data_IF_410026865919
#
_entry.id   IF_410026865919
#
_cell.length_a   1.000
_cell.length_b   1.000
_cell.length_c   1.000
_cell.angle_alpha   90.00
_cell.angle_beta   90.00
_cell.angle_gamma   90.00
#
_symmetry.space_group_name_H-M   'P 1'
#
loop_
_entity.id
_entity.type
_entity.pdbx_description
1 polymer ?
#
# COMPACT_ATOMS: atom_id res chain seq x y z
N UNK A 1 -29.08 20.61 -23.97
CA UNK A 1 -28.97 19.59 -22.89
C UNK A 1 -27.65 19.80 -23.05
N UNK A 2 -27.25 20.17 -21.72
CA UNK A 2 -26.16 19.56 -21.26
C UNK A 2 -25.77 18.04 -20.58
N UNK A 3 -24.52 17.37 -21.34
CA UNK A 3 -24.07 16.33 -21.23
C UNK A 3 -23.14 16.37 -19.96
N UNK A 4 -23.39 16.01 -18.78
CA UNK A 4 -22.62 15.71 -17.82
C UNK A 4 -22.18 14.29 -17.73
N UNK A 5 -21.13 13.59 -18.23
CA UNK A 5 -20.78 12.52 -18.16
C UNK A 5 -20.18 12.38 -16.79
N UNK A 6 -20.90 11.71 -16.17
CA UNK A 6 -20.66 10.52 -14.46
C UNK A 6 -19.39 10.42 -14.92
N UNK A 7 -18.58 10.54 -13.61
CA UNK A 7 -17.68 9.78 -13.15
C UNK A 7 -16.76 10.57 -12.46
N UNK A 8 -17.17 11.06 -11.28
CA UNK A 8 -16.23 11.95 -9.94
C UNK A 8 -14.52 10.78 -9.32
N UNK A 9 -14.69 9.73 -10.21
CA UNK A 9 -13.31 8.89 -9.90
C UNK A 9 -12.20 9.41 -10.50
N UNK A 10 -11.36 10.12 -10.04
CA UNK A 10 -10.06 10.37 -10.69
C UNK A 10 -9.48 9.01 -11.56
N UNK A 11 -9.09 9.19 -12.53
CA UNK A 11 -8.61 8.17 -13.44
C UNK A 11 -7.34 7.68 -13.04
N UNK A 12 -7.04 7.01 -11.64
CA UNK A 12 -6.23 6.19 -11.19
C UNK A 12 -5.73 5.25 -12.16
N UNK A 13 -6.28 4.93 -13.36
CA UNK A 13 -5.21 3.90 -14.23
C UNK A 13 -4.11 4.25 -14.73
N UNK A 14 -3.71 5.39 -14.97
CA UNK A 14 -2.42 5.73 -15.13
C UNK A 14 -1.37 5.69 -13.82
N UNK A 15 -1.71 5.78 -12.53
CA UNK A 15 -0.86 5.73 -11.95
C UNK A 15 -0.79 4.14 -11.23
N UNK A 16 -2.01 3.51 -11.10
CA UNK A 16 -1.99 2.13 -11.23
C UNK A 16 -0.70 1.45 -12.21
N UNK A 17 -0.86 1.36 -13.30
CA UNK A 17 -0.12 0.73 -14.39
C UNK A 17 1.26 1.36 -14.17
N UNK A 18 1.48 2.69 -13.69
CA UNK A 18 2.83 3.19 -13.43
C UNK A 18 3.68 2.56 -12.21
N UNK A 19 2.98 2.61 -11.29
CA UNK A 19 3.38 1.86 -9.70
C UNK A 19 3.72 0.07 -9.88
N UNK A 20 2.79 -0.77 -10.90
CA UNK A 20 2.55 -1.53 -11.32
C UNK A 20 3.84 -2.42 -12.20
N UNK A 21 4.17 -0.96 -12.94
CA UNK A 21 5.70 -1.37 -13.81
C UNK A 21 7.08 -1.10 -12.24
N UNK A 22 6.85 -0.01 -11.81
CA UNK A 22 8.25 -0.48 -10.74
C UNK A 22 7.91 -1.08 -9.64
N UNK A 23 6.83 -1.93 -9.23
CA UNK A 23 6.71 -2.99 -8.43
C UNK A 23 7.53 -4.56 -9.20
N UNK A 24 7.45 -4.28 -10.42
CA UNK A 24 8.00 -5.94 -11.10
C UNK A 24 9.62 -5.73 -11.69
N UNK A 25 10.50 -4.44 -11.21
CA UNK A 25 11.59 -4.49 -10.98
C UNK A 25 12.43 -4.52 -9.27
N UNK A 26 11.40 -4.86 -8.26
CA UNK A 26 11.71 -5.00 -6.91
C UNK A 26 11.87 -6.35 -6.88
N UNK A 27 13.17 -7.16 -6.85
CA UNK A 27 13.61 -7.97 -6.15
C UNK A 27 14.36 -8.39 -4.78
N UNK A 28 14.86 -7.32 -4.74
CA UNK A 28 15.89 -7.92 -3.31
C UNK A 28 14.63 -7.14 -2.13
N UNK A 29 14.87 -7.55 -0.76
CA UNK A 29 13.99 -7.04 0.55
C UNK A 29 15.02 -5.19 0.62
N UNK A 30 16.28 -4.74 -0.22
CA UNK A 30 16.28 -3.85 -0.18
C UNK A 30 15.54 -2.69 -1.12
N UNK A 31 15.42 -3.39 -2.31
CA UNK A 31 14.75 -2.97 -3.40
C UNK A 31 12.97 -2.68 -2.54
N UNK A 32 12.82 -3.68 -1.84
CA UNK A 32 11.19 -3.05 -1.32
C UNK A 32 11.16 -2.07 -0.29
N UNK A 33 12.11 -2.25 0.25
CA UNK A 33 12.14 -1.07 1.62
C UNK A 33 12.04 0.50 0.98
N UNK A 34 13.06 0.46 -0.25
CA UNK A 34 13.37 1.82 -1.45
C UNK A 34 11.91 1.92 -1.84
N UNK A 35 11.80 0.81 -2.95
CA UNK A 35 10.26 0.92 -2.76
C UNK A 35 9.10 1.67 -1.68
N UNK A 36 9.00 1.37 -1.08
CA UNK A 36 8.22 1.73 -0.03
C UNK A 36 8.66 3.20 0.39
N UNK A 37 9.34 3.52 0.96
CA UNK A 37 10.04 4.71 1.17
C UNK A 37 9.79 6.16 0.56
N UNK A 38 10.47 5.69 -1.32
CA UNK A 38 10.17 6.77 -2.44
C UNK A 38 8.41 6.11 -2.96
N UNK A 39 7.49 5.37 -2.50
CA UNK A 39 6.02 5.51 -3.42
C UNK A 39 5.00 5.11 -2.39
N UNK A 40 5.26 6.20 -1.12
CA UNK A 40 4.38 5.74 -0.02
C UNK A 40 2.37 6.04 -1.11
N UNK A 41 2.65 6.61 -1.70
CA UNK A 41 1.16 6.92 -2.64
C UNK A 41 0.36 5.38 -3.50
N UNK A 42 1.27 4.82 -3.79
CA UNK A 42 1.13 3.34 -4.50
C UNK A 42 0.43 2.25 -2.84
N UNK A 43 0.82 2.43 -1.75
CA UNK A 43 0.02 1.78 -0.65
C UNK A 43 -1.54 1.96 -0.52
N UNK A 44 -2.23 3.23 -0.65
CA UNK A 44 -3.00 4.40 -0.39
C UNK A 44 -3.96 3.98 -2.03
N UNK A 45 -3.45 3.72 -3.12
CA UNK A 45 -4.10 3.48 -4.54
C UNK A 45 -5.32 2.97 -4.24
N UNK A 46 -5.67 1.93 -3.51
CA UNK A 46 -6.90 1.01 -3.45
C UNK A 46 -7.90 1.93 -2.30
N UNK A 47 -8.40 3.62 -3.02
CA UNK A 47 -9.36 4.27 -1.93
C UNK A 47 -10.98 2.99 -2.22
N UNK A 48 -10.84 2.26 -2.43
CA UNK A 48 -12.16 1.56 -2.04
C UNK A 48 -12.01 0.22 -1.01
N UNK A 49 -10.95 -0.28 -1.39
CA UNK A 49 -10.71 -1.52 -0.01
C UNK A 49 -10.03 -0.99 1.62
N UNK A 50 -9.92 -0.02 1.83
CA UNK A 50 -8.96 0.44 3.22
C UNK A 50 -7.52 -0.69 2.80
N UNK A 51 -7.31 -0.88 1.64
CA UNK A 51 -5.73 -1.84 1.83
C UNK A 51 -5.10 -1.48 2.78
N UNK A 52 -4.04 -0.28 2.94
CA UNK A 52 -3.43 -0.17 4.47
C UNK A 52 -3.97 -0.45 5.29
N UNK A 53 -5.30 -0.45 5.97
CA UNK A 53 -5.80 0.00 7.30
C UNK A 53 -5.89 -1.76 7.41
N UNK A 54 -6.22 -2.84 6.39
CA UNK A 54 -6.37 -3.93 6.64
C UNK A 54 -4.98 -4.54 6.68
N UNK A 55 -4.37 -4.36 5.90
CA UNK A 55 -2.81 -4.30 6.21
C UNK A 55 -1.83 -4.10 7.38
N UNK A 56 -2.39 -2.90 7.98
CA UNK A 56 -1.91 -2.68 9.68
C UNK A 56 -2.80 -3.65 10.52
N UNK A 57 -3.90 -4.02 10.03
CA UNK A 57 -4.56 -5.03 10.93
C UNK A 57 -3.93 -6.33 11.20
N UNK A 58 -3.52 -6.97 9.72
CA UNK A 58 -2.79 -8.13 9.23
C UNK A 58 -1.56 -8.41 10.02
N UNK A 59 -1.16 -6.78 10.17
CA UNK A 59 0.57 -6.75 11.04
C UNK A 59 0.58 -6.71 12.45
N UNK A 60 -0.42 -5.90 12.75
CA UNK A 60 -0.54 -6.48 14.25
C UNK A 60 -0.84 -7.67 14.75
N UNK A 61 -1.64 -8.57 14.02
CA UNK A 61 -2.11 -10.07 14.36
C UNK A 61 -0.38 -10.55 14.08
N UNK A 62 0.27 -10.73 12.87
CA UNK A 62 1.10 -11.02 12.24
C UNK A 62 2.41 -10.88 13.97
N UNK A 63 2.55 -9.70 14.24
CA UNK A 63 3.79 -9.54 14.86
C UNK A 63 3.27 -9.49 16.20
N UNK A 64 2.41 -9.95 17.09
CA UNK A 64 1.48 -9.67 17.95
C UNK A 64 1.69 -8.13 18.83
N UNK A 65 1.66 -7.26 18.26
CA UNK A 65 1.60 -6.39 18.71
C UNK A 65 0.89 -5.76 19.55
N UNK A 66 1.20 -5.12 20.66
CA UNK A 66 0.30 -4.39 21.96
C UNK A 66 -0.02 -2.84 21.43
N UNK A 67 -1.31 -2.48 21.82
CA UNK A 67 -1.80 -1.49 21.43
C UNK A 67 -1.31 0.17 21.58
N UNK A 68 -0.01 -0.33 22.45
CA UNK A 68 0.93 0.93 22.61
C UNK A 68 1.85 1.18 21.34
N UNK A 69 2.54 -0.13 21.30
CA UNK A 69 3.21 -0.20 19.96
C UNK A 69 2.53 -0.16 18.25
N UNK A 70 1.23 -0.64 18.33
CA UNK A 70 0.44 -0.45 17.17
C UNK A 70 0.66 1.58 17.24
N UNK A 71 0.18 2.10 18.31
CA UNK A 71 -0.33 3.79 17.96
C UNK A 71 1.57 4.52 17.47
N UNK A 72 2.62 3.69 18.64
CA UNK A 72 3.65 4.21 18.00
C UNK A 72 4.00 4.09 16.75
N UNK A 73 3.51 3.13 16.14
CA UNK A 73 3.72 2.92 14.70
C UNK A 73 3.16 3.98 13.77
N UNK A 74 1.65 3.82 14.40
CA UNK A 74 1.21 5.29 13.42
C UNK A 74 1.76 6.90 13.74
N UNK A 75 1.96 6.65 14.62
CA UNK A 75 2.81 8.21 15.24
C UNK A 75 4.30 8.59 13.67
N UNK A 76 4.67 7.38 13.79
CA UNK A 76 6.12 7.56 13.25
C UNK A 76 6.01 8.08 11.90
N UNK A 77 7.03 8.64 11.45
CA UNK A 77 7.38 9.40 10.09
C UNK A 77 7.12 7.98 9.09
N UNK A 78 6.87 8.11 7.75
CA UNK A 78 6.72 7.19 7.00
C UNK A 78 8.02 6.26 6.59
N UNK A 79 9.05 6.63 6.26
CA UNK A 79 9.88 6.40 5.91
C UNK A 79 10.95 5.98 7.29
N UNK A 80 10.44 6.32 8.97
CA UNK A 80 10.83 5.73 9.93
C UNK A 80 10.74 4.72 10.10
N UNK A 81 9.13 4.08 9.87
CA UNK A 81 8.78 2.91 10.28
C UNK A 81 9.64 1.46 9.90
N UNK A 82 9.53 0.73 10.62
CA UNK A 82 10.75 -0.66 10.59
C UNK A 82 10.45 -1.03 9.39
N UNK A 83 11.74 -2.13 9.26
CA UNK A 83 12.03 -2.37 7.82
C UNK A 83 10.59 -3.98 7.64
N UNK A 84 10.43 -4.58 8.88
CA UNK A 84 9.32 -5.69 9.03
C UNK A 84 8.39 -5.49 8.44
N UNK A 85 8.08 -4.15 8.66
CA UNK A 85 6.22 -3.48 8.34
C UNK A 85 6.59 -2.86 6.83
N UNK A 86 8.10 -2.54 6.50
CA UNK A 86 8.24 -2.23 5.15
C UNK A 86 7.40 -3.17 4.29
N UNK A 87 8.11 -4.04 4.40
CA UNK A 87 8.62 -5.45 3.43
C UNK A 87 7.28 -6.19 3.74
N UNK A 88 6.43 -6.16 4.73
CA UNK A 88 5.28 -6.54 4.66
C UNK A 88 4.15 -6.69 4.22
N UNK A 89 3.88 -4.68 4.36
CA UNK A 89 2.69 -3.76 3.58
C UNK A 89 3.30 -3.99 1.94
N UNK A 90 4.09 -4.39 1.67
CA UNK A 90 4.70 -4.42 0.32
C UNK A 90 4.24 -5.60 -0.60
N UNK A 91 4.56 -6.90 0.68
CA UNK A 91 3.51 -7.94 -0.06
C UNK A 91 2.00 -8.08 -0.05
N UNK A 92 1.73 -7.38 1.20
CA UNK A 92 -0.03 -7.37 1.48
C UNK A 92 -0.62 -6.37 0.54
N UNK A 93 0.11 -5.01 0.10
CA UNK A 93 -0.61 -4.21 -0.48
C UNK A 93 0.15 -4.09 -2.16
N UNK A 94 1.07 -4.27 -2.10
CA UNK A 94 1.63 -4.20 -3.51
C UNK A 94 1.55 -5.77 -4.64
N UNK A 95 1.87 -6.56 -3.98
CA UNK A 95 2.23 -7.93 -4.67
C UNK A 95 0.87 -8.71 -4.18
N UNK A 96 0.22 -9.04 -3.54
CA UNK A 96 -1.30 -9.33 -3.33
C UNK A 96 -2.42 -8.43 -3.59
N UNK A 97 -2.23 -7.09 -3.29
CA UNK A 97 -2.98 -6.12 -3.12
C UNK A 97 -4.11 -6.30 -4.56
N UNK A 98 -5.35 -5.48 -4.53
CA UNK A 98 -6.62 -5.91 -5.33
C UNK A 98 -5.87 -4.97 -6.76
N UNK A 99 -5.54 -3.84 -6.48
CA UNK A 99 -4.64 -3.29 -7.68
C UNK A 99 -3.73 -3.37 -8.92
N UNK A 100 -3.07 -4.48 -8.26
CA UNK A 100 -1.91 -5.15 -9.08
C UNK A 100 -2.38 -6.60 -8.86
N UNK A 101 -3.41 -7.41 -8.56
CA UNK A 101 -3.59 -8.93 -9.22
C UNK A 101 -5.12 -8.85 -9.06
N UNK A 102 -5.34 -7.59 -9.28
CA UNK A 102 -6.96 -7.71 -9.68
C UNK A 102 -7.85 -8.82 -9.15
N UNK A 103 -7.83 -9.11 -7.56
CA UNK A 103 -8.24 -9.77 -6.66
C UNK A 103 -8.18 -9.48 -5.57
N UNK A 104 -9.12 -9.35 -4.83
CA UNK A 104 -9.65 -8.66 -3.25
C UNK A 104 -8.89 -10.06 -2.39
N UNK A 105 -7.97 -9.79 -1.70
CA UNK A 105 -8.14 -10.45 -0.54
C UNK A 105 -8.96 -9.99 0.97
#
# INVERSE_FOLDING_TARGET
MVLMPDSLTPDWSSEFEHYKKLSREVVTNEDIINFFNKNQKAFYLDSFSSSWAKMMEAYEVEESLSSDQLNNLEEMQWQEMPDSLKLFAYNFCIKNGFCYTGTSI
#
